data_IF_745703724956
#
_entry.id   IF_745703724956
#
_cell.length_a   1.000
_cell.length_b   1.000
_cell.length_c   1.000
_cell.angle_alpha   90.00
_cell.angle_beta   90.00
_cell.angle_gamma   90.00
#
_symmetry.space_group_name_H-M   'P 1'
#
loop_
_entity.id
_entity.type
_entity.pdbx_description
1 polymer ?
#
# COMPACT_ATOMS: atom_id res chain seq x y z
N UNK A 1 21.28 13.51 -18.21
CA UNK A 1 22.00 13.16 -19.36
C UNK A 1 21.17 12.70 -21.03
N UNK A 2 20.38 11.79 -20.94
CA UNK A 2 19.56 11.68 -22.11
C UNK A 2 18.63 13.35 -22.62
N UNK A 3 17.75 13.76 -21.50
CA UNK A 3 17.29 15.21 -21.72
C UNK A 3 18.36 16.21 -22.79
N UNK A 4 20.10 16.61 -22.04
CA UNK A 4 20.48 17.42 -22.33
C UNK A 4 21.21 16.55 -23.75
N UNK A 5 21.27 15.92 -24.23
CA UNK A 5 21.83 14.75 -25.75
C UNK A 5 20.28 15.03 -26.51
N UNK A 6 19.25 15.08 -25.81
CA UNK A 6 18.51 15.85 -27.20
C UNK A 6 17.92 17.29 -27.27
N UNK A 7 18.56 17.95 -26.67
CA UNK A 7 18.21 19.56 -26.25
C UNK A 7 16.79 19.88 -25.59
N UNK A 8 16.10 18.76 -24.96
CA UNK A 8 14.90 19.13 -24.26
C UNK A 8 15.45 19.64 -22.98
N UNK A 9 14.28 21.34 -23.10
CA UNK A 9 13.98 21.84 -21.72
C UNK A 9 14.09 21.35 -20.51
N UNK A 10 14.60 20.82 -19.18
CA UNK A 10 14.39 20.85 -17.98
C UNK A 10 13.41 20.74 -17.55
N UNK A 11 12.37 19.68 -17.19
CA UNK A 11 11.19 20.15 -16.30
C UNK A 11 11.48 20.14 -14.81
N UNK A 12 10.68 20.05 -13.87
CA UNK A 12 11.01 19.55 -12.48
C UNK A 12 12.17 19.30 -11.81
N UNK A 13 13.00 19.64 -10.82
CA UNK A 13 14.18 18.73 -10.46
C UNK A 13 15.14 18.46 -11.95
N UNK A 14 15.06 18.96 -12.80
CA UNK A 14 15.91 18.43 -14.07
C UNK A 14 15.38 17.41 -14.73
N UNK A 15 14.14 16.81 -14.29
CA UNK A 15 13.57 15.89 -15.20
C UNK A 15 13.19 16.20 -16.71
N UNK A 16 12.83 15.38 -17.88
CA UNK A 16 12.66 15.66 -18.94
C UNK A 16 11.30 16.02 -18.79
N UNK A 17 10.39 17.06 -19.65
CA UNK A 17 9.16 17.32 -19.25
C UNK A 17 8.25 15.83 -19.72
N UNK A 18 8.55 14.94 -20.48
CA UNK A 18 7.56 14.49 -20.77
C UNK A 18 7.84 12.80 -20.17
N UNK A 19 8.80 13.05 -19.05
CA UNK A 19 9.26 11.55 -18.09
C UNK A 19 7.33 10.98 -17.51
N UNK A 20 6.33 11.80 -17.59
CA UNK A 20 5.19 10.69 -16.67
C UNK A 20 4.93 10.08 -17.98
N UNK A 21 4.91 10.47 -19.67
CA UNK A 21 4.24 10.11 -21.04
C UNK A 21 5.31 8.92 -21.05
N UNK A 22 6.50 8.97 -20.96
CA UNK A 22 7.37 8.06 -20.91
C UNK A 22 6.90 6.90 -19.97
N UNK A 23 6.95 6.93 -18.79
CA UNK A 23 6.63 6.39 -17.90
C UNK A 23 5.40 5.53 -17.95
N UNK A 24 4.34 6.04 -18.64
CA UNK A 24 2.71 5.61 -18.29
C UNK A 24 2.73 4.98 -19.84
N UNK A 25 3.68 5.29 -21.18
CA UNK A 25 3.72 4.39 -21.72
C UNK A 25 4.20 3.28 -21.74
N UNK A 26 5.16 3.08 -21.06
CA UNK A 26 6.23 1.76 -20.51
C UNK A 26 5.40 0.70 -19.87
N UNK A 27 4.54 1.42 -18.82
CA UNK A 27 3.29 0.65 -17.95
C UNK A 27 2.31 0.01 -18.49
N UNK A 28 1.80 0.72 -19.60
CA UNK A 28 0.35 0.47 -20.77
C UNK A 28 0.91 -0.36 -21.12
N UNK A 29 2.16 -1.49 -21.66
CA UNK A 29 2.42 -2.90 -21.98
C UNK A 29 2.15 -3.82 -21.12
N UNK A 30 1.90 -3.90 -19.89
CA UNK A 30 1.25 -4.20 -18.81
C UNK A 30 -0.15 -5.04 -19.60
N UNK A 31 -1.06 -5.77 -19.12
CA UNK A 31 -2.25 -6.01 -19.58
C UNK A 31 -2.29 -7.64 -19.74
N UNK A 32 -3.68 -7.83 -19.83
CA UNK A 32 -4.22 -9.25 -20.51
C UNK A 32 -4.65 -9.26 -21.65
N UNK A 33 -4.42 -10.02 -22.70
CA UNK A 33 -4.63 -9.73 -24.49
C UNK A 33 -5.42 -11.11 -24.94
N UNK A 34 -6.13 -11.51 -25.74
CA UNK A 34 -6.18 -12.55 -26.43
C UNK A 34 -5.57 -12.16 -27.70
N UNK A 35 -4.80 -13.58 -27.98
CA UNK A 35 -3.98 -13.57 -28.71
C UNK A 35 -4.70 -13.81 -30.39
N UNK A 36 -4.09 -14.30 -31.60
CA UNK A 36 -4.74 -14.46 -32.40
C UNK A 36 -5.26 -15.90 -32.96
N UNK A 37 -4.53 -16.80 -32.14
CA UNK A 37 -4.42 -18.23 -31.80
C UNK A 37 -5.79 -18.69 -30.67
N UNK A 38 -6.19 -17.57 -30.07
CA UNK A 38 -7.32 -18.20 -29.19
C UNK A 38 -7.21 -17.59 -28.20
N UNK A 39 -5.77 -17.86 -27.82
CA UNK A 39 -5.16 -18.30 -26.39
C UNK A 39 -5.47 -16.70 -25.72
N UNK A 40 -5.05 -16.38 -24.30
CA UNK A 40 -4.88 -15.36 -23.79
C UNK A 40 -3.33 -15.83 -23.12
N UNK A 41 -2.53 -14.42 -22.94
CA UNK A 41 -1.14 -14.03 -22.46
C UNK A 41 -1.59 -12.83 -22.06
N UNK A 42 -0.93 -13.10 -20.43
CA UNK A 42 -0.45 -11.51 -19.72
C UNK A 42 0.51 -10.92 -19.59
N UNK A 43 0.99 -10.16 -19.33
CA UNK A 43 2.34 -9.09 -18.64
C UNK A 43 2.07 -8.41 -17.81
N UNK A 44 2.71 -9.07 -16.32
CA UNK A 44 2.77 -8.04 -15.14
C UNK A 44 3.74 -7.32 -15.01
N UNK A 45 3.75 -6.05 -14.69
CA UNK A 45 5.09 -5.34 -14.39
C UNK A 45 5.22 -5.56 -12.81
N UNK A 46 6.52 -5.40 -12.57
CA UNK A 46 6.78 -5.13 -10.85
C UNK A 46 7.85 -4.21 -10.66
N UNK A 47 7.46 -3.11 -10.73
CA UNK A 47 8.87 -2.01 -10.70
C UNK A 47 8.77 -1.83 -9.58
N UNK A 48 10.49 -1.14 -8.86
CA UNK A 48 10.78 -0.62 -7.73
C UNK A 48 11.22 0.45 -7.91
N UNK A 49 11.61 1.59 -7.04
CA UNK A 49 11.30 2.76 -7.54
C UNK A 49 12.34 3.04 -5.91
N UNK A 50 13.06 4.05 -5.68
CA UNK A 50 14.02 4.27 -5.17
C UNK A 50 14.04 5.75 -4.83
N UNK A 51 13.32 6.43 -4.23
CA UNK A 51 13.14 8.12 -3.97
C UNK A 51 14.13 8.64 -2.93
N UNK A 52 15.23 9.75 -3.88
CA UNK A 52 16.18 10.00 -3.17
C UNK A 52 15.73 10.87 -1.87
N UNK A 53 16.28 10.04 -0.60
CA UNK A 53 15.97 10.79 0.75
C UNK A 53 14.74 10.18 1.11
N UNK A 54 14.10 9.30 0.42
CA UNK A 54 12.40 8.71 0.82
C UNK A 54 11.63 9.34 0.53
N UNK A 55 11.63 10.84 -0.01
CA UNK A 55 10.95 11.27 -0.49
C UNK A 55 9.84 10.97 -1.82
N UNK A 56 8.68 10.41 -1.51
CA UNK A 56 7.81 9.91 -2.69
C UNK A 56 7.07 10.81 -3.38
N UNK A 57 7.42 11.71 -3.35
CA UNK A 57 6.50 13.07 -3.97
C UNK A 57 7.44 13.39 -5.52
N UNK A 58 8.82 12.82 -5.30
CA UNK A 58 9.70 13.40 -6.58
C UNK A 58 9.07 12.51 -7.68
N UNK A 59 9.18 13.51 -9.02
CA UNK A 59 8.51 13.02 -10.34
C UNK A 59 8.63 11.66 -10.86
N UNK A 60 9.61 10.93 -10.03
CA UNK A 60 9.47 9.22 -11.22
C UNK A 60 8.88 8.91 -10.46
N UNK A 61 8.51 8.80 -8.71
CA UNK A 61 7.83 8.41 -8.04
C UNK A 61 6.26 8.87 -8.43
N UNK A 62 6.24 9.98 -8.25
CA UNK A 62 4.27 10.24 -8.54
C UNK A 62 3.95 9.76 -10.06
N UNK A 63 4.61 10.07 -11.17
CA UNK A 63 4.98 9.63 -12.11
C UNK A 63 4.26 7.87 -12.05
N UNK A 64 5.33 7.28 -11.42
CA UNK A 64 5.31 6.03 -11.55
C UNK A 64 3.79 5.24 -10.41
N UNK A 65 3.34 5.97 -9.16
CA UNK A 65 2.25 5.80 -8.83
C UNK A 65 0.77 6.40 -9.41
N UNK A 66 1.15 7.49 -10.14
CA UNK A 66 -0.19 7.57 -11.28
C UNK A 66 0.01 6.50 -12.59
N UNK A 67 0.92 5.55 -13.16
CA UNK A 67 0.80 4.55 -14.08
C UNK A 67 0.30 3.25 -13.17
N UNK A 68 0.55 2.88 -11.89
CA UNK A 68 0.61 2.01 -11.25
C UNK A 68 -1.17 1.74 -10.73
N UNK A 69 -1.58 0.61 -10.88
CA UNK A 69 -3.04 0.27 -10.08
C UNK A 69 -2.75 -0.14 -8.39
N UNK A 70 -1.42 -0.57 -8.06
CA UNK A 70 -0.94 -0.82 -6.74
C UNK A 70 0.00 -0.28 -6.50
N UNK A 71 0.43 -0.25 -5.38
CA UNK A 71 1.40 0.73 -4.80
C UNK A 71 1.62 0.22 -3.52
N UNK A 72 2.89 -0.55 -3.25
CA UNK A 72 3.66 -0.44 -1.68
C UNK A 72 5.03 -0.15 -1.32
N UNK A 73 3.76 1.05 -0.20
CA UNK A 73 5.21 2.13 0.32
C UNK A 73 5.91 1.61 1.42
N UNK A 74 7.17 1.63 1.05
CA UNK A 74 8.21 0.86 2.07
C UNK A 74 8.59 2.39 2.70
N UNK A 75 8.43 1.86 3.99
CA UNK A 75 8.77 3.28 5.51
C UNK A 75 9.86 2.80 6.79
N UNK A 76 10.80 3.70 6.53
CA UNK A 76 11.87 3.84 7.26
C UNK A 76 11.25 3.75 8.79
N UNK A 77 10.66 4.10 9.19
CA UNK A 77 10.01 4.63 10.27
C UNK A 77 9.75 2.85 11.03
N UNK A 78 8.75 2.18 10.44
CA UNK A 78 8.73 0.84 10.28
C UNK A 78 9.76 -0.43 10.35
N UNK A 79 11.05 0.20 9.52
CA UNK A 79 11.99 -0.54 9.40
C UNK A 79 12.70 -0.35 10.90
N UNK A 80 13.00 0.93 11.10
CA UNK A 80 13.42 1.08 12.44
C UNK A 80 13.00 0.59 13.50
N UNK A 81 11.14 1.37 13.58
CA UNK A 81 10.83 0.45 14.72
C UNK A 81 10.75 -1.13 14.94
N UNK A 82 11.82 -2.21 14.06
CA UNK A 82 11.67 -3.57 13.53
C UNK A 82 10.01 -4.04 13.09
N UNK A 83 9.12 -3.51 12.60
CA UNK A 83 7.94 -3.71 12.39
C UNK A 83 8.11 -4.57 10.95
N UNK A 84 8.01 -5.64 10.24
CA UNK A 84 8.07 -6.60 9.37
C UNK A 84 6.93 -6.85 8.76
N UNK A 85 6.60 -7.32 7.27
CA UNK A 85 7.25 -6.17 6.61
C UNK A 85 7.40 -4.50 6.96
N UNK A 86 8.27 -3.56 6.30
CA UNK A 86 7.93 -2.35 6.81
C UNK A 86 7.37 -1.83 5.55
N UNK A 87 5.76 -1.88 5.21
CA UNK A 87 5.13 -1.43 4.52
C UNK A 87 4.43 -0.48 4.97
N UNK A 88 4.40 0.64 4.63
CA UNK A 88 3.03 1.30 5.03
C UNK A 88 1.83 1.31 4.82
N UNK A 89 0.67 1.19 5.45
CA UNK A 89 -0.59 0.71 4.83
C UNK A 89 -1.93 2.00 4.83
N UNK A 90 -0.52 3.19 5.37
CA UNK A 90 -1.52 4.94 5.20
C UNK A 90 -1.13 4.76 3.67
N UNK A 91 0.19 4.84 3.43
CA UNK A 91 0.65 5.41 1.51
C UNK A 91 0.48 4.59 0.72
N UNK A 92 0.71 3.14 1.08
CA UNK A 92 -0.22 1.83 0.14
C UNK A 92 -1.20 1.90 -0.42
N UNK A 93 -1.53 1.51 -1.01
CA UNK A 93 -3.12 1.71 -1.63
C UNK A 93 -2.99 0.56 -2.88
N UNK A 94 -4.16 -0.22 -2.93
CA UNK A 94 -4.13 -1.04 -4.10
C UNK A 94 -5.89 -0.79 -5.08
N UNK A 95 -6.21 0.11 -6.31
CA UNK A 95 -7.39 0.57 -7.41
C UNK A 95 -8.02 -0.78 -7.56
N UNK A 96 -7.74 -2.30 -6.67
CA UNK A 96 -8.10 -3.22 -7.73
C UNK A 96 -9.70 -4.14 -6.72
N UNK A 97 -9.73 -3.34 -5.54
CA UNK A 97 -10.96 -3.20 -5.00
C UNK A 97 -12.08 -2.38 -5.73
N UNK A 98 -11.70 -1.13 -6.39
CA UNK A 98 -12.69 -0.71 -6.85
C UNK A 98 -13.40 -1.18 -7.82
N UNK A 99 -12.78 -2.27 -8.35
CA UNK A 99 -13.50 -2.68 -9.81
C UNK A 99 -14.19 -4.17 -9.58
N UNK A 100 -16.02 -3.70 -9.92
CA UNK A 100 -17.28 -4.59 -9.60
C UNK A 100 -16.49 -6.14 -9.75
N UNK A 101 -15.90 -6.36 -10.64
CA UNK A 101 -15.28 -7.93 -11.22
C UNK A 101 -14.91 -8.75 -10.07
N UNK A 102 -13.76 -7.75 -9.62
CA UNK A 102 -12.98 -8.46 -8.54
C UNK A 102 -13.39 -8.16 -7.15
N UNK A 103 -14.31 -7.71 -6.65
CA UNK A 103 -15.44 -7.45 -5.57
C UNK A 103 -16.08 -8.99 -5.67
N UNK A 104 -16.65 -8.67 -6.95
CA UNK A 104 -18.00 -10.28 -6.66
C UNK A 104 -17.00 -11.02 -6.67
N UNK A 105 -15.96 -11.36 -7.26
CA UNK A 105 -15.14 -13.07 -7.02
C UNK A 105 -14.35 -12.95 -5.44
N UNK A 106 -14.17 -11.62 -4.92
CA UNK A 106 -13.90 -11.42 -3.51
C UNK A 106 -15.24 -11.92 -2.40
N UNK A 107 -16.34 -11.86 -2.90
CA UNK A 107 -17.09 -11.84 -1.97
C UNK A 107 -17.83 -13.28 -2.52
N UNK A 108 -17.42 -13.82 -3.49
CA UNK A 108 -17.94 -15.38 -3.94
C UNK A 108 -16.55 -16.27 -3.04
N UNK A 109 -15.60 -15.93 -3.02
CA UNK A 109 -14.07 -16.71 -2.42
C UNK A 109 -13.97 -16.63 -0.76
N UNK A 110 -14.33 -15.21 -0.47
CA UNK A 110 -13.74 -14.91 0.49
C UNK A 110 -14.70 -14.78 1.39
N UNK A 111 -15.75 -13.73 1.00
CA UNK A 111 -16.67 -13.61 1.94
C UNK A 111 -17.26 -12.01 1.55
N UNK A 112 -18.57 -11.71 1.72
CA UNK A 112 -19.34 -10.54 1.21
C UNK A 112 -18.75 -9.41 2.30
N UNK A 113 -18.13 -9.59 3.53
CA UNK A 113 -17.83 -8.45 4.20
C UNK A 113 -16.05 -8.45 4.27
N UNK A 114 -15.09 -9.16 3.51
CA UNK A 114 -14.41 -8.93 3.71
C UNK A 114 -13.73 -7.13 2.89
N UNK A 115 -14.42 -7.03 1.90
CA UNK A 115 -13.59 -5.60 1.77
C UNK A 115 -14.27 -4.57 2.33
N UNK A 116 -15.64 -4.66 3.43
CA UNK A 116 -15.59 -3.56 3.94
C UNK A 116 -14.42 -3.37 5.70
N UNK A 117 -14.64 -4.95 5.57
CA UNK A 117 -13.64 -5.14 7.19
C UNK A 117 -12.34 -4.44 6.60
N UNK A 118 -11.76 -4.57 5.71
CA UNK A 118 -10.15 -3.53 4.88
C UNK A 118 -10.39 -2.45 4.74
N UNK A 119 -11.54 -1.94 4.57
CA UNK A 119 -11.84 -0.19 4.63
C UNK A 119 -11.99 -0.07 6.18
N UNK A 120 -12.42 -0.59 7.16
CA UNK A 120 -12.46 -0.50 8.89
C UNK A 120 -11.65 -0.41 9.15
N UNK A 121 -9.97 -1.36 9.16
CA UNK A 121 -8.85 -1.88 9.75
C UNK A 121 -7.98 -0.51 9.52
N UNK A 122 -8.15 -0.34 7.88
CA UNK A 122 -7.78 1.20 7.57
C UNK A 122 -7.58 2.41 8.25
N UNK A 123 -9.65 2.31 8.49
CA UNK A 123 -10.02 3.75 9.56
C UNK A 123 -9.29 3.71 10.91
N UNK A 124 -9.20 2.38 11.42
CA UNK A 124 -8.33 2.48 12.70
C UNK A 124 -7.00 2.69 12.56
N UNK A 125 -6.31 2.62 11.69
CA UNK A 125 -4.94 2.40 11.36
C UNK A 125 -4.67 4.31 11.31
N UNK A 126 -5.40 4.52 10.43
CA UNK A 126 -5.17 6.22 10.41
C UNK A 126 -5.76 7.14 11.62
N UNK A 127 -7.03 6.52 12.52
CA UNK A 127 -6.84 7.36 13.42
C UNK A 127 -5.72 6.95 14.94
N UNK A 128 -5.34 5.52 14.59
CA UNK A 128 -4.24 5.32 15.73
C UNK A 128 -2.98 6.09 15.69
N UNK A 129 -2.82 6.31 14.33
CA UNK A 129 -1.97 7.52 13.98
C UNK A 129 -2.05 8.95 14.16
N UNK A 130 -3.04 9.40 13.91
CA UNK A 130 -3.63 10.81 14.25
C UNK A 130 -3.72 10.76 16.13
N UNK A 131 -3.85 9.62 16.51
CA UNK A 131 -3.93 9.97 17.94
C UNK A 131 -2.82 9.95 18.59
N UNK A 132 -1.64 9.23 17.68
CA UNK A 132 -0.35 8.95 18.43
C UNK A 132 0.65 9.98 17.79
N UNK A 133 0.14 10.66 17.15
CA UNK A 133 0.16 12.19 16.96
C UNK A 133 0.14 13.24 18.01
N UNK A 134 -1.16 13.31 17.93
CA UNK A 134 -1.52 14.45 19.06
C UNK A 134 -0.66 13.71 21.00
N UNK A 135 -0.49 12.45 21.15
CA UNK A 135 -0.02 12.06 22.56
C UNK A 135 1.81 12.52 22.37
N UNK A 136 2.32 12.47 21.22
CA UNK A 136 3.59 12.97 20.93
C UNK A 136 3.76 14.41 20.65
N UNK A 137 2.73 14.91 20.87
CA UNK A 137 2.77 16.75 21.04
C UNK A 137 2.53 17.29 22.05
N UNK A 138 1.20 16.82 22.95
CA UNK A 138 0.66 16.70 24.23
C UNK A 138 1.46 16.26 24.81
N UNK A 139 1.94 15.00 25.17
CA UNK A 139 2.55 14.09 25.98
C UNK A 139 0.73 12.99 26.52
N UNK A 140 1.61 11.97 27.21
CA UNK A 140 0.61 11.28 27.99
C UNK A 140 -0.80 11.73 28.90
N UNK A 141 0.12 12.51 29.84
CA UNK A 141 -0.86 13.10 30.43
C UNK A 141 -2.33 14.11 29.91
N UNK A 142 -1.62 14.63 28.86
CA UNK A 142 -2.19 15.77 28.16
C UNK A 142 -3.26 15.59 27.45
N UNK A 143 -3.73 14.09 27.09
CA UNK A 143 -4.78 13.91 25.88
C UNK A 143 -5.94 13.24 26.60
N UNK A 144 -6.62 13.09 26.04
CA UNK A 144 -8.23 12.20 26.52
C UNK A 144 -7.59 11.00 26.35
N UNK A 145 -8.45 9.82 27.45
CA UNK A 145 -8.69 8.23 27.38
C UNK A 145 -9.08 8.08 26.19
N UNK A 146 -9.58 8.40 25.36
CA UNK A 146 -10.06 8.34 23.97
C UNK A 146 -8.53 7.78 22.86
N UNK A 147 -8.34 9.22 22.85
CA UNK A 147 -6.69 8.68 22.25
C UNK A 147 -5.75 7.56 22.38
N UNK A 148 -6.05 7.18 23.71
CA UNK A 148 -4.91 6.14 24.03
C UNK A 148 -5.65 4.80 23.63
N UNK A 149 -6.89 4.69 23.59
CA UNK A 149 -8.07 3.50 23.10
C UNK A 149 -7.78 3.48 21.23
N UNK A 150 -7.83 4.51 20.82
CA UNK A 150 -7.20 4.60 19.10
C UNK A 150 -6.03 4.16 18.69
N UNK A 151 -4.82 4.45 19.78
CA UNK A 151 -3.52 4.00 19.65
C UNK A 151 -3.55 2.92 19.88
N UNK A 152 -4.05 2.10 21.04
CA UNK A 152 -4.31 0.53 21.26
C UNK A 152 -4.52 -0.26 20.35
N UNK A 153 -5.84 0.22 19.78
CA UNK A 153 -6.55 -0.49 18.65
C UNK A 153 -5.78 -0.76 17.47
N UNK A 154 -5.00 0.54 17.34
CA UNK A 154 -3.88 0.33 15.94
C UNK A 154 -2.60 -0.30 16.23
N UNK A 155 -2.44 -0.44 17.71
CA UNK A 155 -1.35 -1.44 17.47
C UNK A 155 -1.78 -2.56 17.66
N UNK A 156 -2.86 -3.17 17.75
CA UNK A 156 -3.08 -4.75 17.95
C UNK A 156 -3.59 -4.87 16.25
N UNK A 157 -4.30 -4.46 15.76
CA UNK A 157 -3.93 -4.84 14.20
C UNK A 157 -2.90 -4.29 14.00
N UNK A 158 -1.74 -3.54 14.19
CA UNK A 158 -0.94 -3.56 13.32
C UNK A 158 0.08 -4.90 14.00
N UNK A 159 -0.29 -5.27 15.04
CA UNK A 159 1.04 -6.39 15.16
C UNK A 159 0.47 -8.25 15.23
N UNK A 160 -0.85 -7.89 14.75
CA UNK A 160 -1.84 -9.58 14.62
C UNK A 160 -2.07 -9.56 12.98
N UNK A 161 -2.14 -8.27 12.16
CA UNK A 161 -2.55 -8.40 10.33
C UNK A 161 -1.18 -8.01 9.79
N UNK A 162 -0.73 -6.91 10.47
CA UNK A 162 0.30 -5.91 9.07
C UNK A 162 2.01 -7.01 9.37
N UNK A 163 2.37 -7.22 10.77
CA UNK A 163 3.40 -7.77 11.20
C UNK A 163 3.41 -9.38 10.57
N UNK A 164 4.37 -10.02 10.10
CA UNK A 164 4.49 -11.14 9.80
C UNK A 164 5.59 -11.02 9.79
N UNK A 165 6.34 -13.08 9.67
CA UNK A 165 7.68 -13.05 10.25
C UNK A 165 7.88 -14.30 8.71
N UNK A 166 8.44 -13.99 7.95
CA UNK A 166 8.93 -14.14 6.94
C UNK A 166 9.96 -15.60 6.94
N UNK A 167 10.35 -15.70 8.41
CA UNK A 167 10.76 -17.23 8.52
C UNK A 167 10.00 -18.52 9.57
N UNK A 168 8.77 -17.39 9.78
CA UNK A 168 7.83 -18.80 9.91
C UNK A 168 6.98 -19.37 9.08
N UNK A 169 7.24 -20.54 8.44
CA UNK A 169 6.57 -20.97 7.77
C UNK A 169 4.77 -20.87 7.60
N UNK A 170 3.98 -20.51 8.80
CA UNK A 170 2.92 -20.44 8.87
C UNK A 170 2.24 -19.17 8.05
N UNK A 171 3.58 -17.57 8.85
CA UNK A 171 3.29 -16.28 8.38
C UNK A 171 3.81 -16.00 7.42
N UNK A 172 4.81 -16.87 6.58
CA UNK A 172 5.32 -16.78 5.41
C UNK A 172 4.25 -17.20 4.15
N UNK A 173 3.43 -18.33 4.62
CA UNK A 173 2.56 -18.84 3.57
C UNK A 173 0.93 -18.53 4.28
N UNK A 174 0.78 -16.99 4.51
CA UNK A 174 -0.32 -16.88 5.45
C UNK A 174 -1.83 -17.49 4.02
N UNK A 175 -2.54 -18.45 4.91
CA UNK A 175 -3.46 -18.66 3.37
C UNK A 175 -5.43 -17.39 3.94
N UNK A 176 -5.86 -16.67 3.08
CA UNK A 176 -6.21 -15.56 3.37
C UNK A 176 -7.96 -15.77 4.01
N UNK A 177 -8.16 -17.32 4.43
CA UNK A 177 -9.12 -17.57 5.83
C UNK A 177 -8.43 -17.59 6.89
N UNK A 178 -7.07 -17.99 6.75
CA UNK A 178 -6.64 -17.19 8.03
C UNK A 178 -6.66 -15.85 8.62
N UNK A 179 -5.79 -15.11 7.46
CA UNK A 179 -6.00 -13.51 7.66
C UNK A 179 -7.77 -13.25 7.72
N UNK A 180 -8.23 -13.47 7.10
CA UNK A 180 -10.11 -13.19 7.40
C UNK A 180 -10.36 -13.34 8.83
N UNK A 181 -9.64 -14.60 9.50
CA UNK A 181 -10.40 -15.18 10.95
C UNK A 181 -9.91 -14.15 11.76
N UNK A 182 -8.40 -14.02 11.15
CA UNK A 182 -7.55 -13.23 12.56
C UNK A 182 -8.01 -11.34 12.05
N UNK A 183 -8.70 -11.01 11.20
CA UNK A 183 -8.85 -9.64 11.16
C UNK A 183 -10.83 -10.02 12.24
N UNK A 184 -11.75 -10.41 11.59
CA UNK A 184 -12.70 -11.04 12.04
C UNK A 184 -12.68 -10.69 14.29
N UNK A 185 -11.52 -11.04 14.18
CA UNK A 185 -11.25 -11.43 15.80
C UNK A 185 -10.53 -9.95 16.14
N UNK A 186 -9.95 -9.42 15.21
CA UNK A 186 -8.92 -8.25 15.88
C UNK A 186 -10.44 -6.95 15.69
N UNK A 187 -11.27 -6.69 14.88
CA UNK A 187 -12.58 -6.22 14.55
C UNK A 187 -13.46 -6.44 15.40
N UNK A 188 -14.04 -7.46 16.65
CA UNK A 188 -14.83 -7.69 17.42
C UNK A 188 -14.36 -7.03 18.90
N UNK A 189 -12.69 -6.61 18.77
CA UNK A 189 -11.86 -6.38 19.94
C UNK A 189 -12.24 -4.58 19.29
N UNK A 190 -12.06 -4.34 18.60
CA UNK A 190 -12.17 -2.84 18.02
C UNK A 190 -13.23 -2.36 18.13
#
# INVERSE_FOLDING_TARGET
EMSNRLEELPGQDAFPMDLSAIISNFYARAGLVKLYNGQTGSVTFLGTVSPAGGNLKEPVTESTKKAARCFYALSQGRADSKRYPAIDPLDSYSKYLEYPEIREYLDEHIGKNWVDMVYAGKTIVQRGKEANDQINILGDDGVPVEYHERFWKSELLDFVILQQDAFDDIDANCPIERQKMMYEMVLDIC
#
